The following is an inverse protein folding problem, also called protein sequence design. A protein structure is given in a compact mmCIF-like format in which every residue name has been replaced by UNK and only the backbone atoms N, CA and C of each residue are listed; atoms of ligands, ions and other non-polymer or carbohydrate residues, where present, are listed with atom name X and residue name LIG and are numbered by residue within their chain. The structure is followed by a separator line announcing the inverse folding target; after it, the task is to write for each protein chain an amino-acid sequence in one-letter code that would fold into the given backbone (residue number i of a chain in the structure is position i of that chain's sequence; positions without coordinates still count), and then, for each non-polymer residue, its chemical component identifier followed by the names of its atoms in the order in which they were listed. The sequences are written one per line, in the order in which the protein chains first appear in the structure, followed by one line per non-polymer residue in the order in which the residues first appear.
data_IF_649287432438
#
_entry.id   IF_649287432438
#
_cell.length_a   1.000
_cell.length_b   1.000
_cell.length_c   1.000
_cell.angle_alpha   90.00
_cell.angle_beta   90.00
_cell.angle_gamma   90.00
#
_symmetry.space_group_name_H-M   'P 1'
#
loop_
_entity.id
_entity.type
_entity.pdbx_description
1 polymer ?
#
# COMPACT_ATOMS: atom_id res chain seq x y z
N UNK A 1 -52.87 -55.14 5.40
CA UNK A 1 -51.47 -54.50 6.29
C UNK A 1 -50.34 -54.08 5.35
N UNK A 2 -50.35 -52.99 4.57
CA UNK A 2 -49.45 -51.84 3.66
C UNK A 2 -49.58 -52.72 2.35
N UNK A 3 -49.99 -52.06 1.22
CA UNK A 3 -50.39 -52.51 0.36
C UNK A 3 -48.97 -52.22 -0.89
N UNK A 4 -48.44 -53.02 -1.99
CA UNK A 4 -47.85 -52.31 -3.19
C UNK A 4 -48.44 -51.79 -3.99
N UNK A 5 -48.01 -50.89 -4.29
CA UNK A 5 -48.43 -49.64 -5.84
C UNK A 5 -47.48 -49.29 -6.91
N UNK A 6 -47.18 -50.57 -7.49
CA UNK A 6 -46.10 -50.24 -8.96
C UNK A 6 -47.10 -49.62 -9.73
N UNK A 7 -46.41 -48.56 -10.08
CA UNK A 7 -46.92 -48.05 -11.65
C UNK A 7 -46.03 -47.55 -12.79
N UNK A 8 -46.04 -47.89 -13.40
CA UNK A 8 -44.77 -47.95 -14.62
C UNK A 8 -45.50 -46.45 -15.63
N UNK A 9 -44.21 -46.06 -16.24
CA UNK A 9 -44.05 -44.97 -17.11
C UNK A 9 -44.30 -43.60 -16.75
N UNK A 10 -44.06 -42.36 -17.31
CA UNK A 10 -43.51 -42.79 -19.15
C UNK A 10 -42.12 -41.75 -18.72
N UNK A 11 -41.22 -42.43 -20.02
CA UNK A 11 -40.02 -41.78 -20.75
C UNK A 11 -40.03 -40.02 -21.10
N UNK A 12 -39.86 -39.04 -21.02
CA UNK A 12 -39.78 -38.00 -21.67
C UNK A 12 -37.77 -37.33 -21.56
N UNK A 13 -37.25 -38.03 -22.81
CA UNK A 13 -35.57 -37.01 -22.41
C UNK A 13 -36.22 -35.77 -22.56
N UNK A 14 -35.53 -35.08 -22.00
CA UNK A 14 -34.83 -33.80 -22.71
C UNK A 14 -33.29 -32.80 -22.01
N UNK A 15 -32.63 -33.54 -23.28
CA UNK A 15 -31.16 -32.61 -23.24
C UNK A 15 -31.26 -30.96 -22.88
N UNK A 16 -30.69 -30.85 -21.94
CA UNK A 16 -30.70 -28.96 -22.16
C UNK A 16 -29.83 -28.84 -20.68
N UNK A 17 -28.49 -29.12 -21.01
CA UNK A 17 -27.13 -27.51 -21.48
C UNK A 17 -27.36 -26.90 -20.59
N UNK A 18 -26.04 -26.60 -20.03
CA UNK A 18 -25.40 -25.36 -20.03
C UNK A 18 -26.19 -24.67 -18.02
N UNK A 19 -24.81 -24.36 -17.34
CA UNK A 19 -24.49 -23.50 -16.05
C UNK A 19 -23.24 -23.77 -15.86
N UNK A 20 -22.30 -22.81 -15.96
CA UNK A 20 -21.15 -22.20 -15.63
C UNK A 20 -20.83 -22.55 -14.53
N UNK A 21 -19.32 -23.46 -14.02
CA UNK A 21 -18.47 -22.69 -12.59
C UNK A 21 -17.91 -21.54 -12.57
N UNK A 22 -18.68 -20.73 -12.44
CA UNK A 22 -18.48 -19.24 -11.60
C UNK A 22 -17.66 -19.88 -10.37
N UNK A 23 -15.97 -19.20 -10.69
CA UNK A 23 -15.70 -18.83 -9.18
C UNK A 23 -16.29 -17.94 -8.42
N UNK A 24 -16.55 -17.98 -7.73
CA UNK A 24 -16.97 -16.87 -6.34
C UNK A 24 -15.45 -16.38 -5.69
N UNK A 25 -15.49 -15.34 -6.93
CA UNK A 25 -14.13 -14.38 -5.89
C UNK A 25 -14.76 -13.68 -4.78
N UNK A 26 -14.88 -14.07 -3.48
CA UNK A 26 -15.53 -13.68 -2.59
C UNK A 26 -15.03 -12.16 -2.31
N UNK A 27 -15.52 -10.94 -2.88
CA UNK A 27 -15.29 -9.73 -1.98
C UNK A 27 -15.68 -10.01 -0.36
N UNK A 28 -14.75 -9.61 0.32
CA UNK A 28 -14.66 -9.33 1.40
C UNK A 28 -15.68 -8.45 1.77
N UNK A 29 -16.51 -8.13 1.98
CA UNK A 29 -17.21 -7.19 2.01
C UNK A 29 -17.23 -6.91 4.36
N UNK A 30 -16.76 -5.61 4.33
CA UNK A 30 -17.59 -5.13 5.46
C UNK A 30 -16.91 -5.41 7.04
N UNK A 31 -16.25 -5.44 7.84
CA UNK A 31 -15.97 -5.32 9.01
C UNK A 31 -15.33 -4.25 9.65
N UNK A 32 -15.39 -3.40 9.45
CA UNK A 32 -14.71 -2.09 9.69
C UNK A 32 -15.33 -1.65 11.30
N UNK A 33 -15.10 -1.92 12.50
CA UNK A 33 -15.63 -2.21 13.74
C UNK A 33 -14.62 -2.78 14.54
N UNK A 34 -13.80 -1.72 15.56
CA UNK A 34 -12.85 -1.88 16.56
C UNK A 34 -13.44 -1.03 17.47
N UNK A 35 -13.63 -1.37 19.27
CA UNK A 35 -14.20 -0.77 20.27
C UNK A 35 -13.45 0.03 21.32
N UNK A 36 -11.75 -0.21 20.85
CA UNK A 36 -11.06 -0.01 22.02
C UNK A 36 -9.74 0.40 21.76
N UNK A 37 -9.33 1.78 21.02
CA UNK A 37 -7.88 2.66 21.05
C UNK A 37 -8.76 4.31 21.39
N UNK A 38 -7.52 4.73 22.20
CA UNK A 38 -7.75 6.12 22.43
C UNK A 38 -7.86 7.23 21.19
N UNK A 39 -7.11 7.00 20.10
CA UNK A 39 -7.58 7.22 18.43
C UNK A 39 -7.22 6.51 17.50
N UNK A 40 -7.68 5.78 16.68
CA UNK A 40 -7.15 4.67 15.62
C UNK A 40 -6.47 5.40 14.70
N UNK A 41 -6.56 6.66 14.18
CA UNK A 41 -5.09 7.72 13.59
C UNK A 41 -4.02 7.58 14.63
N UNK A 42 -3.29 8.29 15.87
CA UNK A 42 -2.52 7.90 16.36
C UNK A 42 -1.89 7.10 16.26
N UNK A 43 -3.15 5.66 16.42
CA UNK A 43 -2.25 4.23 16.68
C UNK A 43 -2.01 4.14 15.57
N UNK A 44 -1.99 4.55 14.35
CA UNK A 44 -1.72 4.26 12.94
C UNK A 44 -0.47 4.49 13.29
N UNK A 45 -0.19 5.80 13.23
CA UNK A 45 0.43 6.66 12.89
C UNK A 45 1.98 6.20 13.69
N UNK A 46 1.59 5.85 15.11
CA UNK A 46 2.06 5.38 15.70
C UNK A 46 3.18 3.67 15.25
N UNK A 47 2.04 3.07 15.19
CA UNK A 47 2.88 2.15 14.35
C UNK A 47 3.69 2.29 12.97
N UNK A 48 3.23 2.73 12.19
CA UNK A 48 3.64 3.49 11.08
C UNK A 48 5.28 3.92 11.30
N UNK A 49 5.43 4.53 12.33
CA UNK A 49 7.06 5.32 12.80
C UNK A 49 7.85 4.35 13.48
N UNK A 50 7.22 3.14 14.01
CA UNK A 50 7.81 2.04 14.18
C UNK A 50 8.26 0.75 12.88
N UNK A 51 7.77 1.41 12.19
CA UNK A 51 7.92 0.15 10.99
C UNK A 51 6.86 -0.49 10.96
N UNK A 52 6.28 -0.72 11.98
CA UNK A 52 5.43 -2.16 11.94
C UNK A 52 3.78 -1.59 11.28
N UNK A 53 4.13 -2.39 9.82
CA UNK A 53 3.27 -2.61 9.42
C UNK A 53 1.45 -3.01 9.45
N UNK A 54 1.76 -4.20 10.34
CA UNK A 54 0.99 -5.19 11.13
C UNK A 54 0.25 -4.84 11.91
N UNK A 55 1.02 -4.06 12.46
CA UNK A 55 0.42 -3.10 13.79
C UNK A 55 -0.46 -2.00 12.73
N UNK A 56 -0.12 -1.16 12.33
CA UNK A 56 -0.87 -0.09 11.85
C UNK A 56 -2.36 -0.20 11.28
N UNK A 57 -1.82 -1.86 10.30
CA UNK A 57 -3.22 -2.00 9.44
C UNK A 57 -4.02 -2.51 10.31
N UNK A 58 -4.38 -3.09 11.87
CA UNK A 58 -5.62 -3.04 12.52
C UNK A 58 -6.19 -2.04 12.66
N UNK A 59 -5.30 -0.93 12.26
CA UNK A 59 -6.21 0.75 12.80
C UNK A 59 -6.90 0.87 11.50
N UNK A 60 -6.88 0.76 10.51
CA UNK A 60 -7.19 0.63 8.94
C UNK A 60 -8.41 0.26 8.68
N UNK A 61 -9.39 0.48 7.55
CA UNK A 61 -9.86 -0.34 6.61
C UNK A 61 -8.96 -1.11 5.87
N UNK A 62 -9.57 -2.27 5.39
CA UNK A 62 -8.80 -3.32 4.46
C UNK A 62 -7.56 -3.60 5.22
N UNK A 63 -7.33 -3.88 6.48
CA UNK A 63 -5.70 -4.32 6.64
C UNK A 63 -5.13 -5.36 6.00
N UNK A 64 -5.46 -6.10 5.13
CA UNK A 64 -4.45 -6.76 4.47
C UNK A 64 -3.45 -6.01 3.35
N UNK A 65 -4.71 -5.16 2.52
CA UNK A 65 -4.14 -4.20 1.82
C UNK A 65 -3.68 -3.16 1.97
N UNK A 66 -3.74 -3.04 3.55
CA UNK A 66 -2.96 -1.31 4.02
C UNK A 66 -1.77 -2.01 4.60
N UNK A 67 -1.57 -3.66 5.11
CA UNK A 67 -0.29 -3.48 5.39
C UNK A 67 0.62 -3.85 4.11
N UNK A 68 0.28 -4.65 3.17
CA UNK A 68 1.11 -4.95 1.94
C UNK A 68 1.29 -3.42 1.38
N UNK A 69 0.78 -2.54 1.00
CA UNK A 69 0.82 -1.43 0.74
C UNK A 69 2.23 -0.36 1.91
N UNK A 70 1.96 -0.37 2.77
CA UNK A 70 2.95 -0.23 3.88
C UNK A 70 4.24 -0.73 3.45
N UNK A 71 4.18 -2.37 3.44
CA UNK A 71 5.41 -2.64 2.73
C UNK A 71 6.03 -2.55 2.10
N UNK A 72 5.26 -2.35 0.83
CA UNK A 72 6.01 -1.94 -0.39
C UNK A 72 6.40 -0.40 -0.27
N UNK A 73 5.74 0.53 0.26
CA UNK A 73 6.20 1.90 0.89
C UNK A 73 7.89 1.95 1.72
N UNK A 74 7.59 0.93 2.34
CA UNK A 74 8.89 0.39 3.21
C UNK A 74 10.35 0.24 2.26
N UNK A 75 10.00 -0.78 1.34
CA UNK A 75 11.06 -1.10 0.63
C UNK A 75 11.08 -0.23 -0.63
N UNK A 76 10.24 0.44 -1.08
CA UNK A 76 10.66 1.45 -2.28
C UNK A 76 11.58 2.44 -1.37
N UNK A 77 11.35 2.96 -0.26
CA UNK A 77 11.90 3.88 0.26
C UNK A 77 13.45 4.05 0.94
N UNK A 78 13.90 2.61 0.40
CA UNK A 78 15.11 1.96 1.20
C UNK A 78 15.69 2.31 2.91
N UNK A 79 16.83 2.64 2.92
CA UNK A 79 17.13 3.05 4.01
C UNK A 79 16.40 4.33 4.48
N UNK A 80 15.64 5.06 4.25
CA UNK A 80 15.08 6.77 4.36
C UNK A 80 14.19 6.10 5.03
N UNK A 81 14.29 6.99 6.59
CA UNK A 81 13.77 7.15 7.57
C UNK A 81 12.45 8.10 7.38
N UNK A 82 11.39 7.54 8.03
CA UNK A 82 9.79 8.54 8.15
C UNK A 82 9.67 8.87 9.43
N UNK A 83 8.97 9.91 9.63
CA UNK A 83 8.63 10.10 10.88
C UNK A 83 7.11 10.94 10.34
N UNK A 84 5.82 10.55 11.16
CA UNK A 84 4.35 10.99 10.59
C UNK A 84 4.32 11.71 12.04
N UNK A 85 4.13 12.96 12.12
CA UNK A 85 3.32 13.72 13.23
C UNK A 85 1.71 14.31 12.88
N UNK A 86 0.74 14.44 14.22
CA UNK A 86 0.07 14.80 14.02
C UNK A 86 0.16 16.88 14.13
N UNK A 87 -0.66 17.45 13.29
CA UNK A 87 0.00 18.73 13.36
C UNK A 87 -1.34 18.92 14.01
N UNK A 88 -0.74 20.33 15.29
CA UNK A 88 -2.00 21.16 16.27
C UNK A 88 -3.22 21.59 15.37
N UNK A 89 -3.92 21.83 15.57
CA UNK A 89 -5.68 22.14 15.84
C UNK A 89 -5.94 22.11 14.12
N UNK A 90 -4.98 21.07 13.44
CA UNK A 90 -5.63 20.87 12.11
C UNK A 90 -6.54 19.49 12.56
N UNK A 91 -7.86 19.07 12.54
CA UNK A 91 -8.18 17.64 12.71
C UNK A 91 -7.81 17.22 11.37
N UNK A 92 -7.11 16.06 11.66
CA UNK A 92 -6.21 14.77 11.26
C UNK A 92 -5.02 15.57 9.85
N UNK A 93 -4.62 16.44 10.11
CA UNK A 93 -3.45 17.20 9.56
C UNK A 93 -2.10 16.18 9.79
N UNK A 94 -1.20 16.31 9.32
CA UNK A 94 0.00 15.29 9.17
C UNK A 94 1.16 16.22 8.93
N UNK A 95 2.10 16.26 9.58
CA UNK A 95 3.20 16.66 9.06
C UNK A 95 4.40 15.02 8.85
N UNK A 96 4.90 14.82 7.78
CA UNK A 96 5.89 13.65 7.04
C UNK A 96 7.12 14.16 7.54
N UNK A 97 8.36 14.03 8.08
CA UNK A 97 9.16 13.93 8.00
C UNK A 97 9.73 12.91 7.16
N UNK A 98 11.04 13.41 5.72
CA UNK A 98 11.72 12.00 5.55
C UNK A 98 13.44 12.44 5.97
N UNK A 99 13.64 10.91 6.53
CA UNK A 99 15.33 11.84 6.65
C UNK A 99 15.81 10.68 5.33
N UNK A 100 16.43 10.79 4.55
CA UNK A 100 17.22 10.40 3.36
C UNK A 100 18.58 9.39 4.00
N UNK A 101 19.38 9.09 3.60
CA UNK A 101 20.52 8.38 4.14
C UNK A 101 21.47 8.91 4.02
N UNK A 102 21.41 9.85 3.88
CA UNK A 102 22.99 11.26 3.72
C UNK A 102 22.67 11.94 4.82
N UNK A 103 21.26 11.88 5.30
CA UNK A 103 20.86 12.83 6.72
C UNK A 103 20.48 13.88 6.19
N UNK A 104 19.68 14.03 5.05
CA UNK A 104 19.13 15.47 4.61
C UNK A 104 17.69 15.08 5.40
N UNK A 105 17.18 16.43 5.37
CA UNK A 105 15.28 15.93 6.08
C UNK A 105 14.59 16.78 4.90
N UNK A 106 13.88 16.06 4.42
CA UNK A 106 12.55 16.66 3.70
C UNK A 106 11.09 16.75 4.36
N UNK A 107 10.27 17.47 4.66
CA UNK A 107 9.04 17.52 4.89
C UNK A 107 8.17 17.70 3.97
N UNK A 108 6.87 16.99 4.59
CA UNK A 108 5.76 16.67 3.61
C UNK A 108 4.75 17.25 4.24
N UNK A 109 3.53 17.49 4.10
CA UNK A 109 1.54 17.86 4.67
C UNK A 109 1.43 17.21 4.47
N UNK A 110 0.70 16.21 5.07
CA UNK A 110 -0.69 14.99 4.66
C UNK A 110 -1.89 15.49 5.24
N UNK A 111 -3.11 14.72 5.09
CA UNK A 111 -3.99 14.43 6.08
C UNK A 111 -4.79 13.34 5.76
N UNK A 112 -4.71 12.78 7.04
CA UNK A 112 -5.60 11.28 7.28
C UNK A 112 -7.43 11.61 7.55
N UNK A 113 -7.24 10.56 6.09
CA UNK A 113 -8.99 10.60 6.03
C UNK A 113 -9.37 9.27 7.13
N UNK A 114 -10.51 9.37 7.87
CA UNK A 114 -11.39 8.36 8.94
C UNK A 114 -12.38 8.00 7.80
N UNK A 115 -13.31 6.36 8.22
CA UNK A 115 -13.82 5.88 8.07
C UNK A 115 -15.14 6.68 8.68
N UNK A 116 -16.12 7.06 8.14
CA UNK A 116 -17.13 7.68 9.46
C UNK A 116 -17.60 6.87 10.25
N UNK A 117 -17.94 5.49 9.63
CA UNK A 117 -19.17 4.78 10.41
C UNK A 117 -18.15 4.00 11.47
N UNK A 118 -16.72 3.92 11.31
CA UNK A 118 -15.35 2.61 12.10
C UNK A 118 -14.74 3.38 12.94
N UNK A 119 -14.81 4.40 12.10
CA UNK A 119 -13.16 5.71 12.82
C UNK A 119 -11.85 5.04 12.31
N UNK A 120 -11.91 4.05 11.49
CA UNK A 120 -10.72 3.76 11.28
C UNK A 120 -9.88 4.30 10.25
N UNK A 121 -8.40 4.26 10.09
CA UNK A 121 -8.05 5.15 8.92
C UNK A 121 -8.21 4.69 7.84
N UNK A 122 -8.48 5.31 6.57
CA UNK A 122 -8.68 5.00 5.31
C UNK A 122 -7.18 5.12 4.65
N UNK A 123 -6.18 3.94 4.31
CA UNK A 123 -5.56 4.32 4.10
C UNK A 123 -5.20 4.85 2.44
N UNK A 124 -4.36 5.89 2.67
CA UNK A 124 -3.70 6.68 1.26
C UNK A 124 -2.21 7.39 1.38
N UNK A 125 -1.78 7.50 0.20
CA UNK A 125 -0.70 8.48 -0.20
C UNK A 125 -0.96 9.85 0.86
N UNK A 126 -2.00 10.24 0.40
CA UNK A 126 -2.21 11.80 0.77
C UNK A 126 -2.03 11.82 2.27
N UNK A 127 -2.49 11.26 3.22
CA UNK A 127 -1.46 10.72 4.77
C UNK A 127 0.30 11.57 4.99
N UNK A 128 0.39 10.64 3.98
CA UNK A 128 1.90 11.51 3.63
C UNK A 128 2.52 12.51 3.26
N UNK A 129 1.85 12.68 1.75
CA UNK A 129 2.32 13.78 1.37
C UNK A 129 0.35 14.51 0.65
N UNK A 130 -0.42 15.33 0.58
CA UNK A 130 -1.55 16.25 0.06
C UNK A 130 -1.55 16.42 -1.23
N UNK A 131 -0.40 15.90 -1.41
CA UNK A 131 -0.11 16.44 -3.10
C UNK A 131 -0.55 14.94 -3.87
N UNK A 132 -0.26 14.16 -2.93
CA UNK A 132 0.12 12.25 -3.70
C UNK A 132 -1.64 12.33 -4.20
N UNK A 133 -1.18 11.60 -5.45
CA UNK A 133 -2.80 11.22 -5.92
C UNK A 133 -2.93 9.49 -4.80
N UNK A 134 -4.15 9.27 -5.13
CA UNK A 134 -4.09 7.53 -4.31
C UNK A 134 -3.64 6.42 -5.00
N UNK A 135 -3.41 6.15 -6.38
CA UNK A 135 -2.00 5.39 -7.02
C UNK A 135 -0.53 6.03 -6.39
N UNK A 136 -0.33 6.69 -5.94
CA UNK A 136 1.03 7.03 -5.69
C UNK A 136 2.40 6.37 -4.92
N UNK A 137 3.28 6.43 -5.54
CA UNK A 137 4.36 5.32 -5.18
C UNK A 137 5.40 6.18 -4.55
N UNK A 138 5.67 6.49 -3.26
CA UNK A 138 7.27 7.00 -3.11
C UNK A 138 8.28 6.22 -2.92
N UNK A 139 9.14 6.83 -3.73
CA UNK A 139 10.83 6.20 -4.23
C UNK A 139 12.02 6.54 -3.58
N UNK A 140 12.50 6.06 -2.77
CA UNK A 140 14.41 6.62 -2.85
C UNK A 140 14.94 6.70 -3.79
N UNK A 141 15.64 7.44 -4.23
CA UNK A 141 16.32 7.35 -5.82
C UNK A 141 17.67 8.66 -5.07
N UNK A 142 18.79 8.26 -5.46
CA UNK A 142 20.32 9.41 -5.32
C UNK A 142 20.56 9.56 -6.81
N UNK A 143 20.38 10.51 -7.21
CA UNK A 143 21.08 10.99 -8.24
C UNK A 143 22.83 11.25 -7.85
N UNK A 144 23.62 10.21 -8.35
CA UNK A 144 24.69 10.53 -8.15
C UNK A 144 25.69 11.15 -9.62
N UNK A 145 25.76 12.73 -9.21
CA UNK A 145 26.73 13.46 -10.05
C UNK A 145 27.39 12.81 -10.24
N UNK A 146 28.51 11.79 -11.20
CA UNK A 146 29.77 11.30 -10.95
C UNK A 146 30.67 12.46 -11.63
N UNK A 147 30.59 13.17 -11.62
CA UNK A 147 31.24 14.54 -12.80
C UNK A 147 32.79 14.43 -12.88
N UNK A 148 33.59 13.54 -12.05
CA UNK A 148 35.10 13.41 -11.62
C UNK A 148 35.42 12.27 -13.11
N UNK A 149 35.87 13.04 -14.67
CA UNK A 149 36.26 12.16 -15.34
C UNK A 149 37.83 11.28 -15.22
N UNK A 150 37.80 10.21 -15.21
CA UNK A 150 39.35 9.54 -15.22
C UNK A 150 40.19 10.02 -16.39
N UNK A 151 41.56 10.80 -16.10
CA UNK A 151 42.53 11.34 -17.21
C UNK A 151 43.36 10.60 -17.11
N UNK A 152 44.88 10.57 -18.11
CA UNK A 152 45.92 9.91 -18.33
C UNK A 152 46.94 11.05 -17.60
N UNK A 153 48.27 10.66 -17.43
CA UNK A 153 49.28 11.87 -17.05
C UNK A 153 48.90 13.23 -18.14
N UNK A 154 48.11 13.21 -19.03
CA UNK A 154 48.78 14.45 -19.88
C UNK A 154 47.53 15.10 -19.48
N UNK A 155 46.78 14.98 -19.14
CA UNK A 155 45.06 15.36 -18.40
C UNK A 155 44.12 15.14 -19.74
N UNK A 156 44.40 13.78 -20.71
CA UNK A 156 42.99 13.80 -21.46
C UNK A 156 42.32 12.40 -21.06
N UNK A 157 40.95 12.89 -21.01
CA UNK A 157 39.89 11.88 -20.47
C UNK A 157 40.25 10.40 -21.07
N UNK A 158 39.99 9.70 -20.63
CA UNK A 158 40.26 8.00 -20.65
C UNK A 158 38.92 7.41 -20.69
N UNK A 159 38.43 8.11 -19.63
CA UNK A 159 36.98 7.45 -19.12
C UNK A 159 35.66 8.51 -18.74
N UNK A 160 34.78 8.74 -19.71
CA UNK A 160 33.58 9.51 -19.32
C UNK A 160 32.23 8.69 -18.81
N UNK A 161 31.62 9.51 -17.76
CA UNK A 161 30.16 8.82 -17.64
C UNK A 161 29.09 9.34 -18.34
N UNK A 162 28.41 8.31 -18.49
CA UNK A 162 27.15 8.65 -19.11
C UNK A 162 26.18 8.26 -18.38
N UNK A 163 24.92 8.76 -18.46
CA UNK A 163 23.33 8.68 -17.89
C UNK A 163 22.81 7.57 -18.49
N UNK A 164 22.60 6.69 -17.52
CA UNK A 164 21.78 5.45 -18.64
C UNK A 164 20.75 4.83 -17.44
N UNK A 165 19.34 4.83 -17.90
CA UNK A 165 18.03 5.02 -17.67
C UNK A 165 18.52 3.49 -17.87
N UNK A 166 18.10 2.60 -16.25
CA UNK A 166 17.83 0.99 -16.44
C UNK A 166 16.20 0.78 -16.06
N UNK A 167 15.42 0.31 -16.58
CA UNK A 167 14.06 -0.43 -17.35
C UNK A 167 14.10 -1.66 -16.51
N UNK A 168 13.61 -2.31 -15.47
CA UNK A 168 13.45 -3.63 -15.36
C UNK A 168 11.71 -4.23 -15.25
N UNK A 169 11.72 -4.95 -15.55
CA UNK A 169 10.33 -5.53 -15.63
C UNK A 169 10.20 -6.47 -14.81
N UNK A 170 9.55 -6.28 -13.97
CA UNK A 170 9.00 -7.68 -12.84
C UNK A 170 7.94 -8.69 -13.15
N UNK A 171 7.32 -9.76 -13.02
CA UNK A 171 6.39 -10.51 -13.48
C UNK A 171 4.87 -9.94 -13.54
N UNK A 172 4.58 -10.43 -14.26
CA UNK A 172 3.08 -9.80 -13.81
C UNK A 172 2.06 -10.56 -12.84
#
# INVERSE_FOLDING_TARGET
MFVQKKSRLNTIASRQAVAALLWFSALSLNACSFPWSKDPVEDFIQALNEADATTAAKHSCGPGATAEALQQLRDNIGDTKLHVSLLPGGENRTETTWTVPSGEELKTTGTAERDPDSGLVKWSPALLDEAAPTDTTFLYSTDRRVETPVVDRSGNKLLSWTQVTVISAGPA
#
